data_IF_983463367732
#
_entry.id   IF_983463367732
#
_cell.length_a   1.000
_cell.length_b   1.000
_cell.length_c   1.000
_cell.angle_alpha   90.00
_cell.angle_beta   90.00
_cell.angle_gamma   90.00
#
_symmetry.space_group_name_H-M   'P 1'
#
loop_
_entity.id
_entity.type
_entity.pdbx_description
1 polymer ?
#
# COMPACT_ATOMS: atom_id res chain seq x y z
N UNK A 1 -8.61 -13.71 -9.81
CA UNK A 1 -9.04 -13.33 -11.04
C UNK A 1 -8.25 -13.35 -12.29
N UNK A 2 -8.76 -14.40 -13.31
CA UNK A 2 -7.73 -14.58 -14.41
C UNK A 2 -7.68 -13.64 -15.27
N UNK A 3 -8.63 -12.89 -15.77
CA UNK A 3 -8.66 -11.88 -16.69
C UNK A 3 -7.52 -10.24 -16.48
N UNK A 4 -7.60 -9.94 -14.75
CA UNK A 4 -6.73 -8.96 -14.10
C UNK A 4 -5.31 -9.88 -14.60
N UNK A 5 -5.13 -10.97 -14.08
CA UNK A 5 -3.97 -11.63 -14.12
C UNK A 5 -3.07 -11.40 -15.77
N UNK A 6 -4.15 -11.76 -16.59
CA UNK A 6 -3.76 -11.83 -17.83
C UNK A 6 -2.73 -10.31 -18.38
N UNK A 7 -4.07 -8.94 -18.08
CA UNK A 7 -4.06 -8.18 -18.42
C UNK A 7 -2.25 -7.40 -17.77
N UNK A 8 -2.67 -7.66 -16.48
CA UNK A 8 -1.25 -7.26 -15.66
C UNK A 8 0.34 -8.12 -16.25
N UNK A 9 0.41 -9.41 -17.16
CA UNK A 9 0.84 -10.04 -17.60
C UNK A 9 1.51 -9.69 -19.02
N UNK A 10 0.35 -9.43 -19.78
CA UNK A 10 0.35 -8.63 -20.80
C UNK A 10 1.46 -7.39 -21.01
N UNK A 11 0.19 -6.33 -20.19
CA UNK A 11 1.52 -4.96 -20.10
C UNK A 11 2.61 -5.33 -19.81
N UNK A 12 2.92 -5.69 -18.94
CA UNK A 12 4.75 -5.76 -18.39
C UNK A 12 5.39 -6.13 -19.39
N UNK A 13 5.00 -7.45 -19.95
CA UNK A 13 5.48 -8.27 -21.16
C UNK A 13 5.98 -7.29 -22.31
N UNK A 14 5.21 -6.40 -22.77
CA UNK A 14 4.89 -5.71 -23.75
C UNK A 14 5.65 -4.34 -23.58
N UNK A 15 5.93 -3.38 -22.40
CA UNK A 15 7.39 -3.09 -21.96
C UNK A 15 8.36 -3.18 -21.44
N UNK A 16 8.56 -4.70 -21.81
CA UNK A 16 9.96 -5.40 -21.73
C UNK A 16 10.36 -5.40 -19.62
N UNK A 17 9.03 -5.65 -18.85
CA UNK A 17 9.42 -5.68 -17.35
C UNK A 17 9.27 -7.37 -17.16
N UNK A 18 10.36 -7.60 -17.03
CA UNK A 18 10.29 -9.16 -17.00
C UNK A 18 10.82 -9.54 -15.33
N UNK A 19 11.46 -8.61 -14.26
CA UNK A 19 11.19 -9.06 -12.86
C UNK A 19 10.99 -7.59 -12.01
N UNK A 20 10.96 -7.62 -10.74
CA UNK A 20 10.88 -6.79 -10.21
C UNK A 20 9.43 -6.40 -9.36
N UNK A 21 8.99 -5.46 -8.07
CA UNK A 21 7.95 -5.04 -8.12
C UNK A 21 7.32 -4.06 -9.34
N UNK A 22 5.76 -4.29 -9.56
CA UNK A 22 4.80 -3.62 -10.02
C UNK A 22 3.91 -3.13 -9.52
N UNK A 23 3.40 -2.28 -9.52
CA UNK A 23 2.13 -1.42 -9.05
C UNK A 23 0.95 -1.32 -10.04
N UNK A 24 -0.24 -2.01 -9.68
CA UNK A 24 -1.67 -1.33 -10.83
C UNK A 24 -2.44 -0.84 -9.80
N UNK A 25 -3.26 0.48 -10.80
CA UNK A 25 -4.19 0.67 -10.40
C UNK A 25 -5.08 0.46 -11.16
N UNK A 26 -5.98 -0.20 -11.15
CA UNK A 26 -7.36 -0.59 -11.94
C UNK A 26 -8.43 -0.27 -11.72
N UNK A 27 -9.27 -0.47 -12.38
CA UNK A 27 -10.75 -0.38 -12.34
C UNK A 27 -11.63 -1.27 -13.29
N UNK A 28 -12.73 -1.89 -12.51
CA UNK A 28 -13.47 -2.99 -13.20
C UNK A 28 -14.68 -2.53 -13.80
N UNK A 29 -15.21 -2.28 -14.71
CA UNK A 29 -16.58 -2.10 -15.48
C UNK A 29 -16.74 -2.83 -16.21
N UNK A 30 -18.35 -3.56 -15.36
CA UNK A 30 -19.26 -4.63 -16.58
C UNK A 30 -18.06 -5.52 -16.51
N UNK A 31 -17.31 -6.35 -15.53
CA UNK A 31 -16.35 -6.99 -15.54
C UNK A 31 -15.41 -7.25 -16.58
N UNK A 32 -14.99 -5.80 -17.29
CA UNK A 32 -13.29 -5.95 -17.66
C UNK A 32 -12.77 -5.45 -16.93
N UNK A 33 -11.27 -5.47 -16.58
CA UNK A 33 -10.44 -4.88 -15.77
C UNK A 33 -9.91 -3.74 -17.06
N UNK A 34 -10.07 -2.53 -16.46
CA UNK A 34 -8.97 -1.82 -17.27
C UNK A 34 -7.50 -1.27 -16.09
N UNK A 35 -6.54 -0.67 -16.88
CA UNK A 35 -5.50 -0.43 -16.09
C UNK A 35 -5.83 1.49 -16.48
N UNK A 36 -5.55 2.19 -14.89
CA UNK A 36 -5.31 3.30 -15.06
C UNK A 36 -3.97 3.74 -14.79
N UNK A 37 -3.80 3.17 -14.00
CA UNK A 37 -1.80 3.53 -13.90
C UNK A 37 -1.36 2.24 -13.87
N UNK A 38 -0.01 2.03 -14.16
CA UNK A 38 0.76 1.18 -13.74
C UNK A 38 2.44 2.07 -13.65
N UNK A 39 3.18 1.69 -12.26
CA UNK A 39 4.40 1.96 -12.03
C UNK A 39 5.29 0.80 -11.18
N UNK A 40 6.44 0.87 -11.98
CA UNK A 40 7.44 -0.70 -11.76
C UNK A 40 8.33 -0.16 -9.89
N UNK A 41 7.43 -0.12 -9.36
CA UNK A 41 7.55 -0.18 -7.81
C UNK A 41 6.62 -0.82 -6.87
N UNK A 42 6.68 -0.75 -5.71
CA UNK A 42 5.85 -0.70 -4.58
C UNK A 42 5.21 0.22 -3.90
N UNK A 43 3.52 0.06 -4.30
CA UNK A 43 2.93 1.44 -3.55
C UNK A 43 3.28 2.33 -2.76
N UNK A 44 2.80 3.77 -3.05
CA UNK A 44 3.03 4.77 -1.31
C UNK A 44 2.44 5.04 -0.57
N UNK A 45 1.49 4.21 -0.60
CA UNK A 45 0.21 4.36 0.33
C UNK A 45 0.19 3.00 1.46
N UNK A 46 1.48 2.51 1.70
CA UNK A 46 1.42 1.58 2.80
C UNK A 46 0.51 0.56 2.72
N UNK A 47 0.35 0.22 1.25
CA UNK A 47 -0.25 -1.26 0.82
C UNK A 47 0.91 -2.14 1.02
N UNK A 48 2.12 -2.17 1.01
CA UNK A 48 3.19 -3.22 1.47
C UNK A 48 2.55 -3.69 2.81
N UNK A 49 2.53 -2.68 3.53
CA UNK A 49 2.78 -3.19 5.20
C UNK A 49 0.96 -3.61 5.52
N UNK A 50 0.09 -3.29 4.81
CA UNK A 50 -1.08 -3.82 4.77
C UNK A 50 -1.01 -5.28 4.10
N UNK A 51 -0.60 -5.57 2.90
CA UNK A 51 -0.45 -6.94 2.25
C UNK A 51 0.55 -7.77 3.42
N UNK A 52 1.51 -7.03 3.80
CA UNK A 52 2.36 -8.19 4.74
C UNK A 52 1.56 -8.82 6.31
N UNK A 53 0.63 -7.65 6.30
CA UNK A 53 0.18 -8.36 7.71
C UNK A 53 -1.30 -9.53 7.26
N UNK A 54 -1.75 -8.87 5.96
CA UNK A 54 -3.16 -9.51 5.63
C UNK A 54 -2.80 -10.94 5.34
N UNK A 55 -1.13 -11.06 4.22
CA UNK A 55 -0.72 -12.25 3.99
C UNK A 55 0.46 -13.03 4.37
N UNK A 56 0.95 -12.42 5.42
CA UNK A 56 2.13 -12.79 6.44
C UNK A 56 3.49 -12.83 5.79
N UNK A 57 3.27 -12.30 4.52
CA UNK A 57 4.90 -12.42 3.81
C UNK A 57 5.32 -10.53 3.20
N UNK A 58 6.24 -10.30 3.28
CA UNK A 58 7.10 -8.52 3.72
C UNK A 58 7.07 -8.58 1.88
N UNK A 59 6.53 -7.69 1.51
CA UNK A 59 7.45 -7.27 0.16
C UNK A 59 7.98 -6.34 0.27
N UNK A 60 8.61 -5.48 1.06
CA UNK A 60 9.35 -4.69 0.92
C UNK A 60 11.50 -5.49 1.23
N UNK A 61 10.52 -6.59 2.29
CA UNK A 61 12.19 -7.36 2.26
C UNK A 61 11.95 -7.74 1.52
N UNK A 62 11.35 -8.05 0.50
CA UNK A 62 10.96 -9.31 -0.66
C UNK A 62 11.86 -8.64 -2.03
N UNK A 63 11.50 -7.51 -1.95
CA UNK A 63 11.85 -6.20 -3.25
C UNK A 63 13.44 -6.20 -2.72
N UNK A 64 14.32 -5.74 -1.54
CA UNK A 64 15.53 -5.69 -1.17
C UNK A 64 16.63 -6.38 -1.02
N UNK A 65 16.13 -7.89 -0.84
CA UNK A 65 16.48 -9.14 -0.83
C UNK A 65 16.64 -9.53 -2.41
N UNK A 66 15.48 -9.69 -2.93
CA UNK A 66 15.49 -9.48 -4.54
C UNK A 66 16.66 -8.82 -5.40
N UNK A 67 16.61 -7.29 -5.01
CA UNK A 67 17.85 -6.76 -5.66
C UNK A 67 19.41 -6.57 -5.18
N UNK A 68 19.62 -7.12 -4.22
CA UNK A 68 21.12 -7.43 -3.46
C UNK A 68 21.28 -8.25 -3.41
N UNK A 69 20.33 -9.95 -3.58
CA UNK A 69 20.84 -11.22 -3.64
C UNK A 69 20.19 -12.00 -4.94
N UNK A 70 19.50 -11.50 -5.25
CA UNK A 70 18.27 -12.11 -6.27
C UNK A 70 17.48 -13.00 -5.45
N UNK A 71 17.52 -13.44 -4.76
CA UNK A 71 16.47 -13.93 -3.69
C UNK A 71 14.96 -13.59 -3.70
N UNK A 72 14.01 -14.74 -3.81
CA UNK A 72 12.80 -14.07 -3.96
C UNK A 72 12.34 -15.27 -2.79
N UNK A 73 12.97 -16.09 -1.77
CA UNK A 73 12.29 -16.88 -0.99
C UNK A 73 11.44 -16.74 -0.11
N UNK A 74 11.15 -14.83 0.30
CA UNK A 74 9.94 -14.31 0.91
C UNK A 74 8.49 -14.94 0.17
N UNK A 75 8.58 -14.71 -1.28
CA UNK A 75 7.49 -15.36 -1.97
C UNK A 75 6.71 -16.39 -1.14
N UNK A 76 7.10 -17.21 -0.47
CA UNK A 76 6.62 -18.42 -0.16
C UNK A 76 6.45 -18.51 1.43
N UNK A 77 6.76 -17.07 1.73
CA UNK A 77 5.92 -16.87 3.25
C UNK A 77 4.78 -15.97 2.82
N UNK A 78 3.90 -16.17 2.03
CA UNK A 78 2.82 -15.44 0.95
C UNK A 78 1.41 -16.59 1.76
N UNK A 79 0.63 -16.43 2.19
CA UNK A 79 -0.62 -17.01 2.65
C UNK A 79 -1.55 -17.42 1.52
N UNK A 80 -2.01 -18.52 1.53
CA UNK A 80 -3.07 -18.22 0.36
C UNK A 80 -4.21 -17.44 1.46
N UNK A 81 -4.32 -18.21 2.82
CA UNK A 81 -5.39 -17.55 3.67
C UNK A 81 -5.52 -16.13 4.07
N UNK A 82 -5.96 -15.28 3.35
CA UNK A 82 -5.86 -13.86 3.53
C UNK A 82 -6.78 -13.59 4.54
N UNK A 83 -5.69 -12.64 5.46
CA UNK A 83 -6.78 -12.14 6.82
C UNK A 83 -7.27 -10.37 6.56
N UNK A 84 -8.71 -10.69 6.49
CA UNK A 84 -8.83 -9.73 6.26
C UNK A 84 -8.55 -8.40 7.20
N UNK A 85 -8.13 -7.34 6.30
CA UNK A 85 -7.16 -6.09 7.03
C UNK A 85 -8.07 -4.93 6.67
N UNK A 86 -7.82 -3.81 7.21
CA UNK A 86 -8.14 -2.30 6.84
C UNK A 86 -6.95 -1.69 7.36
N UNK A 87 -6.87 -0.53 5.73
CA UNK A 87 -5.55 0.39 5.88
C UNK A 87 -6.32 1.72 6.02
N UNK A 88 -6.79 2.41 7.44
CA UNK A 88 -7.24 3.65 7.34
C UNK A 88 -6.47 5.01 7.24
N UNK A 89 -6.58 6.25 6.85
CA UNK A 89 -5.56 7.19 6.98
C UNK A 89 -6.78 8.70 7.89
N UNK A 90 -5.64 8.86 8.87
CA UNK A 90 -6.31 9.99 9.17
C UNK A 90 -6.15 11.34 8.32
N UNK A 91 -6.37 12.17 8.28
CA UNK A 91 -6.77 13.48 6.60
C UNK A 91 -6.75 14.67 7.72
N UNK A 92 -6.03 15.90 7.60
CA UNK A 92 -6.32 16.79 8.13
C UNK A 92 -6.40 17.82 6.84
N UNK A 93 -6.76 19.13 7.62
CA UNK A 93 -6.47 20.18 6.37
C UNK A 93 -5.43 21.14 6.78
N UNK A 94 -4.38 21.27 4.87
CA UNK A 94 -3.15 21.46 5.29
C UNK A 94 -3.16 23.11 5.81
N UNK A 95 -2.01 23.50 6.15
CA UNK A 95 -2.06 24.86 7.27
C UNK A 95 -2.74 25.10 8.67
N UNK A 96 -3.10 24.21 9.31
CA UNK A 96 -3.63 23.68 10.46
C UNK A 96 -2.80 23.16 11.46
N UNK A 97 -2.64 23.40 12.76
CA UNK A 97 -1.69 22.39 13.88
C UNK A 97 -2.09 21.37 14.07
N UNK A 98 -1.15 20.57 14.07
CA UNK A 98 -1.28 19.11 14.26
C UNK A 98 -1.89 18.65 15.89
N UNK A 99 -2.95 18.03 15.73
CA UNK A 99 -3.46 17.41 17.76
C UNK A 99 -3.73 16.25 17.24
N UNK A 100 -2.70 15.09 17.84
CA UNK A 100 -2.46 13.70 17.67
C UNK A 100 -4.11 13.41 18.27
N UNK A 101 -4.37 13.70 19.43
CA UNK A 101 -5.75 13.64 20.57
C UNK A 101 -6.79 13.58 19.94
N UNK A 102 -7.00 14.41 18.79
CA UNK A 102 -8.14 14.38 17.99
C UNK A 102 -8.32 13.18 16.92
N UNK A 103 -7.37 11.96 17.12
CA UNK A 103 -7.75 11.07 15.86
C UNK A 103 -7.69 9.73 17.04
N UNK A 104 -8.63 8.75 16.47
CA UNK A 104 -9.03 7.84 17.79
C UNK A 104 -8.05 6.63 16.78
N UNK A 105 -7.44 6.14 17.42
CA UNK A 105 -6.69 4.27 17.09
C UNK A 105 -7.27 3.55 17.51
N UNK A 106 -8.07 2.51 16.98
CA UNK A 106 -8.61 1.49 17.77
C UNK A 106 -7.26 0.68 18.44
N UNK A 107 -7.78 0.30 19.59
CA UNK A 107 -6.90 -0.67 20.90
C UNK A 107 -6.49 -1.50 19.60
N UNK A 108 -7.06 -2.50 18.89
CA UNK A 108 -6.35 -3.56 18.54
C UNK A 108 -6.04 -3.29 17.25
N UNK A 109 -5.69 -2.10 16.79
CA UNK A 109 -4.59 -2.20 15.45
C UNK A 109 -3.29 -2.22 15.63
N UNK A 110 -2.88 -3.21 14.69
CA UNK A 110 -1.67 -3.68 14.77
C UNK A 110 -0.51 -3.04 14.24
N UNK A 111 -1.03 -2.09 13.63
CA UNK A 111 0.25 -0.34 13.44
C UNK A 111 -0.36 0.54 13.24
N UNK A 112 0.01 1.86 13.45
CA UNK A 112 -0.45 2.63 13.34
C UNK A 112 0.88 3.83 13.25
N UNK A 113 0.64 5.14 13.01
CA UNK A 113 1.84 6.08 12.65
C UNK A 113 1.49 7.29 12.19
N UNK A 114 1.95 8.63 13.14
CA UNK A 114 1.49 9.67 12.72
C UNK A 114 2.74 10.37 11.76
N UNK A 115 2.37 11.21 10.74
CA UNK A 115 3.37 11.66 10.30
C UNK A 115 4.03 12.93 10.73
N UNK A 116 3.07 13.71 11.84
CA UNK A 116 3.14 15.25 12.16
C UNK A 116 3.15 14.61 13.94
N UNK A 117 4.12 15.49 14.58
CA UNK A 117 3.98 15.36 16.26
C UNK A 117 2.65 16.99 16.54
N UNK A 118 2.36 16.34 17.41
CA UNK A 118 1.10 17.92 18.14
C UNK A 118 2.05 18.89 18.38
N UNK A 119 1.65 20.07 17.49
CA UNK A 119 2.28 21.04 17.22
C UNK A 119 2.47 21.49 15.87
N UNK A 120 2.68 20.60 15.62
CA UNK A 120 3.33 20.59 13.92
C UNK A 120 1.86 21.45 12.84
N UNK A 121 3.10 21.82 12.14
CA UNK A 121 2.12 22.67 11.07
C UNK A 121 1.96 21.79 9.51
N UNK A 122 0.78 20.97 9.46
CA UNK A 122 0.48 20.30 8.46
C UNK A 122 0.62 21.30 6.66
N UNK A 123 1.75 20.31 5.95
CA UNK A 123 2.22 21.29 5.00
C UNK A 123 1.31 20.99 3.86
N UNK A 124 1.15 21.83 2.77
CA UNK A 124 -0.32 21.61 1.85
C UNK A 124 0.85 20.80 0.68
N UNK A 125 0.34 19.61 0.39
CA UNK A 125 0.96 18.62 -0.27
C UNK A 125 -0.11 17.89 -1.47
N UNK A 126 -0.99 17.55 -0.74
CA UNK A 126 -2.22 17.45 -2.15
C UNK A 126 -3.46 17.50 -1.99
N UNK A 127 -3.50 19.03 -1.42
CA UNK A 127 -4.68 19.98 -1.87
C UNK A 127 -5.40 20.28 -0.93
N UNK A 128 -7.07 19.65 -0.78
CA UNK A 128 -7.77 19.79 0.21
C UNK A 128 -7.92 19.58 1.96
N UNK A 129 -7.35 17.86 1.05
CA UNK A 129 -6.93 17.37 2.67
C UNK A 129 -5.50 16.63 2.50
N UNK A 130 -4.81 16.48 3.53
CA UNK A 130 -3.27 16.08 3.57
C UNK A 130 -3.39 14.85 4.58
N UNK A 131 -2.74 13.67 4.19
CA UNK A 131 -2.94 12.46 5.28
C UNK A 131 -1.75 13.07 6.44
N UNK A 132 -2.19 12.52 7.42
CA UNK A 132 -1.56 13.05 8.78
C UNK A 132 -1.04 11.74 9.67
N UNK A 133 -1.44 10.84 9.06
CA UNK A 133 -1.50 9.30 9.21
C UNK A 133 -2.25 8.15 8.82
N UNK A 134 -1.80 7.08 9.80
CA UNK A 134 -3.06 5.98 9.70
C UNK A 134 -2.71 4.97 10.59
N UNK A 135 -3.77 3.89 10.78
CA UNK A 135 -3.23 2.53 11.12
C UNK A 135 -3.94 1.40 10.49
N UNK A 136 -3.77 0.46 10.82
CA UNK A 136 -4.20 -1.01 10.13
C UNK A 136 -4.64 -1.86 11.21
N UNK A 137 -5.75 -2.34 10.94
CA UNK A 137 -6.77 -3.31 12.07
C UNK A 137 -6.88 -4.52 11.69
N UNK A 138 -7.42 -5.73 12.04
CA UNK A 138 -8.90 -6.73 11.15
C UNK A 138 -9.90 -6.38 11.51
N UNK A 139 -10.86 -6.63 10.50
CA UNK A 139 -11.89 -6.58 10.01
C UNK A 139 -12.70 -7.70 10.78
#
# INVERSE_FOLDING_TARGET
NSKIKRIVEDACNRIGILNGPVYFQMKVMNGHPYIIEMTPRLDGCHMWNLLARSTGGNLMKLVFEHLLYDDISELKCLNSDIKPMELVFFCQKPKTIMDQSAFLIPKDSEDSFFYYATGDNIRPVNGRFDKVGYFIHSL
#
